data_IF_615797747050
#
_entry.id   IF_615797747050
#
_cell.length_a   1.000
_cell.length_b   1.000
_cell.length_c   1.000
_cell.angle_alpha   90.00
_cell.angle_beta   90.00
_cell.angle_gamma   90.00
#
_symmetry.space_group_name_H-M   'P 1'
#
loop_
_entity.id
_entity.type
_entity.pdbx_description
1 polymer ?
#
# COMPACT_ATOMS: atom_id res chain seq x y z
N UNK A 1 -25.11 3.09 17.26
CA UNK A 1 -24.79 2.67 15.44
C UNK A 1 -22.66 2.81 15.60
N UNK A 2 -21.83 2.36 15.80
CA UNK A 2 -20.75 2.68 15.87
C UNK A 2 -20.03 2.59 14.38
N UNK A 3 -19.75 3.67 14.30
CA UNK A 3 -18.99 4.44 13.28
C UNK A 3 -17.84 3.49 12.79
N UNK A 4 -18.18 2.40 11.59
CA UNK A 4 -16.47 1.38 11.56
C UNK A 4 -15.91 2.30 11.07
N UNK A 5 -14.46 1.83 11.60
CA UNK A 5 -13.55 2.75 11.43
C UNK A 5 -12.96 3.13 10.25
N UNK A 6 -12.96 4.27 9.44
CA UNK A 6 -12.48 4.22 7.97
C UNK A 6 -11.42 3.53 7.50
N UNK A 7 -11.30 3.20 6.68
CA UNK A 7 -10.15 3.00 6.12
C UNK A 7 -9.28 3.71 4.72
N UNK A 8 -8.59 4.01 5.59
CA UNK A 8 -7.24 5.00 4.86
C UNK A 8 -6.91 4.57 4.17
N UNK A 9 -6.76 5.20 2.76
CA UNK A 9 -6.13 4.93 1.50
C UNK A 9 -4.93 5.76 1.19
N UNK A 10 -3.41 5.58 1.46
CA UNK A 10 -2.59 6.71 0.67
C UNK A 10 -2.20 6.25 -0.60
N UNK A 11 -2.53 7.41 -1.49
CA UNK A 11 -2.43 6.96 -3.26
C UNK A 11 -1.51 8.27 -3.51
N UNK A 12 -0.72 8.49 -4.55
CA UNK A 12 -0.25 9.45 -5.58
C UNK A 12 -1.52 10.02 -6.04
N UNK A 13 -1.51 11.32 -6.41
CA UNK A 13 -2.57 12.03 -6.69
C UNK A 13 -2.74 11.92 -8.22
N UNK A 14 -1.42 11.72 -8.73
CA UNK A 14 -1.35 11.95 -10.75
C UNK A 14 -1.93 10.13 -11.03
N UNK A 15 -2.15 9.26 -9.64
CA UNK A 15 -1.95 7.68 -10.27
C UNK A 15 -2.77 7.88 -11.63
N UNK A 16 -2.85 6.76 -12.45
CA UNK A 16 -3.68 6.54 -13.64
C UNK A 16 -5.08 5.93 -13.43
N UNK A 17 -6.13 6.29 -13.32
CA UNK A 17 -7.53 5.84 -12.99
C UNK A 17 -7.53 4.10 -13.23
N UNK A 18 -7.95 3.09 -12.17
CA UNK A 18 -8.22 1.80 -12.63
C UNK A 18 -6.62 0.55 -12.16
N UNK A 19 -5.98 1.33 -11.32
CA UNK A 19 -5.09 0.67 -10.49
C UNK A 19 -5.25 -0.09 -9.53
N UNK A 20 -4.79 -0.75 -9.27
CA UNK A 20 -5.48 -2.03 -8.31
C UNK A 20 -5.87 -0.90 -6.84
N UNK A 21 -5.17 -0.43 -6.33
CA UNK A 21 -5.49 0.59 -5.27
C UNK A 21 -6.89 0.97 -5.10
N UNK A 22 -6.65 2.04 -6.33
CA UNK A 22 -8.37 2.32 -6.72
C UNK A 22 -9.18 1.42 -7.05
N UNK A 23 -9.01 0.33 -7.94
CA UNK A 23 -10.64 -0.48 -7.94
C UNK A 23 -10.73 -1.00 -6.88
N UNK A 24 -9.85 -1.74 -5.84
CA UNK A 24 -10.35 -1.96 -4.59
C UNK A 24 -10.70 -1.21 -3.68
N UNK A 25 -10.13 -0.15 -3.65
CA UNK A 25 -11.13 1.04 -2.77
C UNK A 25 -12.56 1.04 -3.79
N UNK A 26 -13.16 1.49 -4.55
CA UNK A 26 -14.16 1.38 -5.18
C UNK A 26 -14.83 -0.24 -5.18
N UNK A 27 -14.45 -1.47 -5.13
CA UNK A 27 -14.81 -2.55 -4.61
C UNK A 27 -15.29 -2.40 -3.13
N UNK A 28 -14.52 -1.96 -2.11
CA UNK A 28 -14.93 -2.08 -0.81
C UNK A 28 -16.06 -1.13 -0.32
N UNK A 29 -16.59 0.42 -1.57
CA UNK A 29 -17.24 1.15 -1.28
C UNK A 29 -18.76 0.93 -1.47
N UNK A 30 -18.29 -0.01 -2.92
CA UNK A 30 -19.81 -1.28 -3.23
C UNK A 30 -20.00 -1.59 -2.19
N UNK A 31 -19.69 -2.73 -1.02
CA UNK A 31 -19.81 -3.03 0.11
C UNK A 31 -19.87 -1.95 1.35
N UNK A 32 -19.94 -0.74 1.31
CA UNK A 32 -20.51 0.01 1.85
C UNK A 32 -19.66 0.33 2.57
N UNK A 33 -18.38 -0.33 2.91
CA UNK A 33 -17.05 0.46 3.78
C UNK A 33 -16.64 1.77 3.34
N UNK A 34 -16.76 2.70 4.29
CA UNK A 34 -15.88 4.01 4.45
C UNK A 34 -14.30 3.81 4.17
N UNK A 35 -13.83 4.67 2.59
CA UNK A 35 -12.68 4.46 2.44
C UNK A 35 -12.61 6.10 2.18
N UNK A 36 -11.54 6.73 3.44
CA UNK A 36 -11.40 7.71 3.04
C UNK A 36 -9.69 8.01 2.26
N UNK A 37 -9.58 9.10 1.30
CA UNK A 37 -8.48 8.98 0.29
C UNK A 37 -7.87 10.19 0.51
N UNK A 38 -6.43 9.47 0.67
CA UNK A 38 -5.60 10.53 1.29
C UNK A 38 -4.51 10.88 -0.26
N UNK A 39 -4.48 11.87 -0.98
CA UNK A 39 -3.82 11.87 -2.26
C UNK A 39 -2.92 12.34 -1.72
N UNK A 40 -1.53 12.00 -2.09
CA UNK A 40 -0.10 12.02 -2.32
C UNK A 40 0.20 13.43 -3.24
N UNK A 41 0.03 14.67 -3.18
CA UNK A 41 0.83 15.49 -4.16
C UNK A 41 2.24 14.74 -5.28
N UNK A 42 2.61 15.60 -5.57
CA UNK A 42 3.98 15.19 -6.69
C UNK A 42 3.27 14.20 -7.88
N UNK A 43 4.82 14.26 -8.88
CA UNK A 43 4.47 13.41 -9.97
C UNK A 43 4.94 11.84 -10.02
N UNK A 44 3.96 11.32 -9.60
CA UNK A 44 4.49 9.53 -9.76
C UNK A 44 5.16 9.35 -10.86
N UNK A 45 6.05 8.41 -10.82
CA UNK A 45 6.12 7.19 -9.63
C UNK A 45 7.15 8.11 -8.86
N UNK A 46 8.28 9.15 -9.26
CA UNK A 46 8.89 10.13 -8.64
C UNK A 46 7.65 10.95 -7.36
N UNK A 47 8.07 10.13 -5.59
CA UNK A 47 7.46 10.97 -4.72
C UNK A 47 8.59 11.91 -4.41
N UNK A 48 8.13 13.65 -4.48
CA UNK A 48 9.36 14.15 -3.45
C UNK A 48 8.70 14.77 -2.36
N UNK A 49 9.75 15.25 -1.96
CA UNK A 49 9.52 15.69 -0.05
C UNK A 49 7.99 16.24 0.06
N UNK A 50 7.50 16.79 -0.76
CA UNK A 50 5.52 17.49 -0.63
C UNK A 50 5.18 16.17 -0.58
N UNK A 51 5.23 15.12 -1.38
CA UNK A 51 4.75 13.70 -1.04
C UNK A 51 4.99 13.32 0.27
N UNK A 52 5.76 12.90 0.54
CA UNK A 52 6.59 12.39 1.92
C UNK A 52 6.22 13.15 3.18
N UNK A 53 5.52 14.71 3.24
CA UNK A 53 5.26 15.56 4.37
C UNK A 53 4.06 15.42 4.40
N UNK A 54 3.17 15.08 3.21
CA UNK A 54 1.87 14.89 3.02
C UNK A 54 1.33 13.76 3.68
N UNK A 55 2.02 12.62 3.48
CA UNK A 55 2.05 10.83 4.19
C UNK A 55 2.05 11.26 5.27
N UNK A 56 2.69 11.83 5.90
CA UNK A 56 3.14 12.31 6.97
C UNK A 56 2.26 12.46 8.30
N UNK A 57 2.04 13.58 7.79
CA UNK A 57 0.78 14.40 8.61
C UNK A 57 -0.42 13.89 8.20
N UNK A 58 -0.77 12.72 7.11
CA UNK A 58 -2.19 12.42 7.11
C UNK A 58 -1.95 11.08 8.05
N UNK A 59 -0.52 10.44 7.98
CA UNK A 59 -0.58 9.19 8.81
C UNK A 59 -0.66 9.54 10.56
N UNK A 60 0.20 10.62 10.91
CA UNK A 60 0.20 11.51 12.10
C UNK A 60 -1.03 11.41 12.59
N UNK A 61 -2.18 12.16 12.26
CA UNK A 61 -3.38 12.30 12.56
C UNK A 61 -4.18 11.19 12.84
N UNK A 62 -3.92 9.92 12.30
CA UNK A 62 -4.88 8.89 12.52
C UNK A 62 -4.63 8.28 14.07
N UNK A 63 -5.51 7.82 14.73
CA UNK A 63 -5.58 7.56 15.61
C UNK A 63 -4.87 5.77 15.65
N UNK A 64 -4.33 5.73 17.13
CA UNK A 64 -4.03 4.01 17.04
C UNK A 64 -4.52 2.93 16.63
N UNK A 65 -4.58 1.97 16.39
CA UNK A 65 -5.27 1.04 16.03
C UNK A 65 -5.50 0.94 14.39
N UNK A 66 -5.26 2.22 13.79
CA UNK A 66 -6.21 2.97 12.60
C UNK A 66 -5.67 1.79 11.55
N UNK A 67 -6.72 1.96 10.57
CA UNK A 67 -6.58 0.63 9.35
C UNK A 67 -6.03 1.90 8.31
N UNK A 68 -5.18 1.27 7.96
CA UNK A 68 -4.22 2.32 6.73
C UNK A 68 -3.76 1.31 5.55
N UNK A 69 -4.38 1.73 4.16
CA UNK A 69 -3.71 1.33 3.27
C UNK A 69 -2.77 2.09 2.27
N UNK A 70 -2.08 1.31 1.94
CA UNK A 70 -0.80 2.53 1.19
C UNK A 70 -0.88 1.61 -0.37
N UNK A 71 -1.08 2.51 -1.34
CA UNK A 71 -0.59 2.44 -2.74
C UNK A 71 1.13 1.91 -2.70
N UNK A 72 0.95 0.59 -3.62
CA UNK A 72 2.62 0.04 -3.53
C UNK A 72 3.53 0.75 -4.39
N UNK A 73 3.30 1.71 -5.31
CA UNK A 73 3.77 2.86 -5.87
C UNK A 73 4.43 3.95 -4.92
N UNK A 74 3.62 4.19 -3.92
CA UNK A 74 4.20 5.16 -2.89
C UNK A 74 5.13 5.08 -1.84
N UNK A 75 4.97 3.25 -1.78
CA UNK A 75 5.85 2.77 -0.72
C UNK A 75 7.53 2.91 -0.32
N UNK A 76 8.13 3.29 -1.70
CA UNK A 76 9.69 3.57 -1.06
C UNK A 76 9.75 4.66 -0.99
N UNK A 77 8.97 5.98 -1.42
CA UNK A 77 9.44 7.94 -1.15
C UNK A 77 9.00 7.62 0.75
N UNK A 78 8.07 6.71 0.95
CA UNK A 78 7.08 6.74 2.36
C UNK A 78 7.59 5.91 3.46
N UNK A 79 9.12 5.37 3.27
CA UNK A 79 9.67 4.21 4.10
C UNK A 79 10.12 5.13 5.40
N UNK A 80 10.53 6.24 5.69
CA UNK A 80 10.54 7.12 7.13
C UNK A 80 9.18 7.35 7.74
N UNK A 81 8.04 8.15 6.95
CA UNK A 81 6.74 8.58 7.88
C UNK A 81 6.59 6.96 8.32
N UNK A 82 6.27 5.34 7.58
CA UNK A 82 5.64 4.32 7.40
C UNK A 82 6.81 3.57 9.09
N UNK A 83 8.19 3.87 9.07
CA UNK A 83 8.83 3.48 10.21
C UNK A 83 8.37 3.42 11.38
N UNK A 84 7.94 5.42 11.81
CA UNK A 84 7.57 5.98 13.09
C UNK A 84 6.01 5.33 13.46
N UNK A 85 5.13 5.14 12.42
CA UNK A 85 3.73 4.55 12.33
C UNK A 85 3.26 3.24 12.46
N UNK A 86 4.57 2.59 12.05
CA UNK A 86 4.24 1.36 11.51
C UNK A 86 3.36 0.34 13.01
N UNK A 87 4.11 0.73 14.25
CA UNK A 87 3.47 0.17 15.49
C UNK A 87 2.22 0.69 15.91
N UNK A 88 1.58 1.82 15.64
CA UNK A 88 0.93 2.12 16.00
C UNK A 88 -0.52 1.95 14.97
N UNK A 89 -0.35 2.00 13.73
CA UNK A 89 -1.22 1.96 13.07
C UNK A 89 -1.27 0.45 12.05
N UNK A 90 -2.43 -0.24 11.68
CA UNK A 90 -2.83 -1.15 11.05
C UNK A 90 -2.36 -1.51 9.76
N UNK A 91 -0.97 -1.17 9.16
CA UNK A 91 -0.50 -0.72 7.57
C UNK A 91 -0.96 -2.37 6.87
N UNK A 92 -1.42 -2.00 5.23
CA UNK A 92 -1.06 -3.03 4.24
C UNK A 92 -0.79 -2.25 3.08
N UNK A 93 0.04 -2.91 2.33
CA UNK A 93 0.33 -2.41 1.43
C UNK A 93 -0.51 -3.11 0.26
N UNK A 94 -0.49 -2.34 -0.69
CA UNK A 94 -1.35 -2.77 -1.80
C UNK A 94 -0.32 -2.49 -3.12
N UNK A 95 0.04 -3.56 -3.71
CA UNK A 95 1.57 -4.08 -4.33
C UNK A 95 0.94 -4.35 -5.98
N UNK A 96 0.57 -3.86 -7.10
CA UNK A 96 0.34 -4.17 -7.91
C UNK A 96 1.42 -4.33 -8.84
N UNK A 97 2.71 -3.84 -8.88
CA UNK A 97 3.50 -4.36 -9.24
C UNK A 97 4.69 -3.90 -8.39
N UNK A 98 6.30 -4.48 -8.48
CA UNK A 98 7.26 -4.09 -7.95
C UNK A 98 7.91 -3.01 -8.87
N UNK A 99 8.43 -1.85 -8.42
CA UNK A 99 9.27 -0.87 -8.79
C UNK A 99 10.32 -1.18 -9.24
N UNK A 100 11.08 -2.27 -8.66
CA UNK A 100 12.25 -2.83 -8.68
C UNK A 100 12.69 -3.46 -10.37
N UNK A 101 11.06 -4.40 -10.48
CA UNK A 101 10.84 -5.16 -11.76
C UNK A 101 10.38 -3.95 -13.13
N UNK A 102 10.99 -2.55 -12.96
CA UNK A 102 10.58 -1.97 -14.17
C UNK A 102 11.76 -2.01 -15.22
N UNK A 103 10.77 -2.40 -16.62
CA UNK A 103 11.13 -2.34 -17.47
C UNK A 103 12.37 -1.16 -17.74
N UNK A 104 14.12 -1.51 -18.28
CA UNK A 104 14.62 -0.94 -18.05
C UNK A 104 15.85 -0.17 -17.32
N UNK A 105 16.13 -0.43 -15.99
CA UNK A 105 16.17 -0.37 -15.22
C UNK A 105 17.33 -0.93 -14.81
N UNK A 106 18.67 -0.10 -14.88
CA UNK A 106 20.48 -0.62 -14.70
C UNK A 106 20.19 -1.29 -13.58
N UNK A 107 21.40 -2.64 -13.38
CA UNK A 107 21.52 -3.36 -12.70
C UNK A 107 21.46 -2.66 -11.44
N UNK A 108 22.25 -1.36 -11.49
CA UNK A 108 22.71 -0.74 -9.90
C UNK A 108 20.79 -0.03 -9.78
N UNK A 109 20.03 0.17 -10.44
CA UNK A 109 18.83 1.19 -9.97
C UNK A 109 18.37 -0.11 -9.43
N UNK A 110 18.03 -1.51 -10.28
CA UNK A 110 17.09 -2.55 -9.91
C UNK A 110 17.21 -2.95 -8.53
N UNK A 111 18.51 -2.79 -7.80
CA UNK A 111 18.90 -3.22 -6.71
C UNK A 111 18.76 -2.59 -5.32
N UNK A 112 19.04 -0.80 -5.65
CA UNK A 112 18.54 -0.43 -4.72
C UNK A 112 17.04 0.18 -4.15
N UNK A 113 16.35 -0.03 -5.62
CA UNK A 113 14.82 -0.39 -5.41
C UNK A 113 14.39 -1.50 -4.81
N UNK A 114 14.89 -2.79 -4.89
CA UNK A 114 14.37 -3.85 -4.63
C UNK A 114 14.58 -3.69 -2.95
N UNK A 115 16.35 -3.16 -2.53
CA UNK A 115 16.60 -2.64 -1.07
C UNK A 115 15.39 -1.97 -0.11
N UNK A 116 15.01 -0.99 -0.96
CA UNK A 116 13.81 0.01 -0.30
C UNK A 116 12.36 -0.32 -0.39
N UNK A 117 12.21 -1.38 -1.57
CA UNK A 117 10.84 -1.99 -1.06
C UNK A 117 10.73 -3.23 -0.51
N UNK A 118 11.92 -3.92 -0.21
CA UNK A 118 12.16 -4.72 0.83
C UNK A 118 11.77 -3.82 2.06
N UNK A 119 12.68 -3.35 2.64
CA UNK A 119 12.62 -2.20 3.71
C UNK A 119 11.29 -1.52 4.24
N UNK A 120 10.67 -1.22 3.10
CA UNK A 120 9.15 -0.80 3.18
C UNK A 120 8.57 -1.77 3.19
N UNK A 121 8.49 -2.51 2.28
CA UNK A 121 7.38 -3.96 2.23
C UNK A 121 7.13 -4.77 4.02
N UNK A 122 8.40 -5.12 4.93
CA UNK A 122 8.40 -5.60 5.65
C UNK A 122 8.05 -4.73 6.92
N UNK A 123 7.76 -3.31 7.28
CA UNK A 123 6.84 -2.67 8.07
C UNK A 123 5.56 -2.23 8.10
N UNK A 124 5.08 -3.15 6.72
CA UNK A 124 3.72 -3.68 7.03
C UNK A 124 3.25 -4.70 7.12
N UNK A 125 1.84 -4.71 7.78
CA UNK A 125 1.47 -6.21 8.60
C UNK A 125 0.99 -7.24 7.31
N UNK A 126 0.70 -6.86 6.16
CA UNK A 126 0.40 -7.57 5.18
C UNK A 126 0.70 -6.07 3.77
N UNK A 127 0.84 -7.34 2.80
CA UNK A 127 0.86 -6.90 1.36
C UNK A 127 0.03 -7.60 0.47
N UNK A 128 -1.13 -6.47 -0.10
CA UNK A 128 -1.98 -7.35 -0.70
C UNK A 128 -2.04 -7.24 -2.26
N UNK A 129 -1.97 -7.84 -3.23
CA UNK A 129 -1.44 -8.19 -4.21
C UNK A 129 -2.67 -8.60 -5.59
N UNK A 130 -2.94 -8.28 -6.85
CA UNK A 130 -3.79 -8.31 -7.68
C UNK A 130 -3.80 -10.17 -8.11
N UNK A 131 -2.88 -10.81 -8.18
CA UNK A 131 -2.96 -11.87 -8.30
C UNK A 131 -0.73 -12.85 -8.33
N UNK A 132 -1.20 -13.78 -8.34
CA UNK A 132 -0.15 -14.76 -8.44
C UNK A 132 0.98 -14.68 -8.77
N UNK A 133 1.07 -13.71 -9.87
CA UNK A 133 2.33 -13.62 -10.66
C UNK A 133 3.50 -12.39 -9.47
N UNK A 134 2.22 -11.49 -9.06
CA UNK A 134 2.91 -10.40 -8.51
C UNK A 134 3.20 -10.94 -6.96
N UNK A 135 1.85 -11.86 -6.51
CA UNK A 135 2.48 -12.46 -4.89
C UNK A 135 3.78 -13.32 -4.89
N UNK A 136 4.31 -13.98 -6.05
CA UNK A 136 5.74 -14.39 -6.33
C UNK A 136 6.47 -13.95 -5.86
N UNK A 137 6.44 -12.39 -7.11
CA UNK A 137 7.18 -11.44 -7.34
C UNK A 137 7.83 -10.96 -5.95
N UNK A 138 6.81 -10.63 -5.00
CA UNK A 138 6.70 -10.14 -3.33
C UNK A 138 7.65 -11.36 -2.51
N UNK A 139 7.24 -12.43 -2.83
CA UNK A 139 7.93 -13.57 -2.14
C UNK A 139 9.68 -13.62 -3.01
N UNK A 140 9.80 -12.91 -3.76
CA UNK A 140 11.00 -13.44 -5.07
C UNK A 140 11.91 -12.11 -4.22
N UNK A 141 11.28 -11.11 -3.14
CA UNK A 141 12.28 -10.32 -2.22
C UNK A 141 12.38 -10.97 -1.13
N UNK A 142 12.35 -11.97 -0.76
CA UNK A 142 12.87 -12.58 0.36
C UNK A 142 12.07 -12.27 1.72
N UNK A 143 10.67 -11.68 1.21
CA UNK A 143 9.47 -11.19 2.60
C UNK A 143 8.85 -12.88 2.35
N UNK A 144 8.37 -12.72 4.28
CA UNK A 144 7.61 -13.75 4.80
C UNK A 144 6.53 -14.16 3.60
N UNK A 145 6.67 -15.49 2.79
CA UNK A 145 5.42 -15.53 2.26
C UNK A 145 4.11 -15.43 2.81
N UNK A 146 3.99 -15.19 4.04
CA UNK A 146 2.49 -15.40 4.82
C UNK A 146 2.37 -14.07 4.45
N UNK A 147 3.24 -12.62 4.01
CA UNK A 147 2.56 -11.41 4.07
C UNK A 147 1.95 -11.03 2.78
N UNK A 148 2.43 -11.95 1.76
CA UNK A 148 1.86 -11.68 0.36
C UNK A 148 0.32 -12.42 0.49
N UNK A 149 -0.62 -11.58 0.12
CA UNK A 149 -2.19 -12.23 0.03
C UNK A 149 -2.53 -11.63 -0.83
N UNK A 150 -2.87 -12.73 -2.38
CA UNK A 150 -3.64 -12.34 -3.59
C UNK A 150 -5.20 -11.82 -3.12
N UNK A 151 -5.86 -11.00 -3.11
CA UNK A 151 -6.99 -10.05 -3.42
C UNK A 151 -7.20 -9.33 -4.54
N UNK A 152 -8.11 -10.04 -5.24
CA UNK A 152 -8.18 -9.28 -6.82
C UNK A 152 -9.17 -7.97 -6.12
N UNK A 153 -8.88 -7.00 -7.00
CA UNK A 153 -9.72 -6.01 -7.24
C UNK A 153 -11.23 -5.95 -7.36
N UNK A 154 -11.82 -7.12 -6.26
CA UNK A 154 -13.47 -7.14 -7.04
C UNK A 154 -14.33 -7.80 -5.94
N UNK A 155 -15.42 -7.44 -5.84
CA UNK A 155 -15.99 -7.88 -4.53
C UNK A 155 -15.55 -9.25 -3.59
N UNK A 156 -15.06 -10.20 -4.11
CA UNK A 156 -14.27 -11.16 -3.30
C UNK A 156 -13.52 -10.67 -2.44
N UNK A 157 -12.49 -10.19 -3.13
CA UNK A 157 -11.11 -9.72 -2.67
C UNK A 157 -11.76 -8.59 -1.66
N UNK A 158 -12.12 -7.67 -1.97
CA UNK A 158 -12.88 -6.55 -0.91
C UNK A 158 -13.32 -7.41 0.31
N UNK A 159 -14.45 -8.30 0.23
CA UNK A 159 -14.85 -9.05 1.71
C UNK A 159 -13.71 -9.71 2.15
N UNK A 160 -12.77 -10.05 1.57
CA UNK A 160 -11.56 -10.68 2.21
C UNK A 160 -10.31 -9.85 3.09
N UNK A 161 -10.40 -8.55 2.60
CA UNK A 161 -9.48 -7.37 3.27
C UNK A 161 -9.59 -7.32 4.80
N UNK A 162 -10.59 -7.43 5.57
CA UNK A 162 -10.52 -7.54 7.05
C UNK A 162 -9.83 -8.92 7.67
N UNK A 163 -9.40 -9.94 7.04
CA UNK A 163 -8.58 -10.69 7.13
C UNK A 163 -7.07 -10.23 7.67
N UNK A 164 -6.70 -9.39 6.62
CA UNK A 164 -5.49 -9.29 7.01
C UNK A 164 -5.17 -8.10 8.22
N UNK A 165 -5.97 -7.85 9.12
CA UNK A 165 -5.97 -7.30 10.85
C UNK A 165 -5.89 -7.95 11.60
N UNK A 166 -5.97 -9.01 10.99
CA UNK A 166 -6.98 -10.35 12.76
C UNK A 166 -8.29 -9.46 13.10
N UNK A 167 -9.04 -10.42 13.28
CA UNK A 167 -10.25 -10.18 14.24
C UNK A 167 -9.08 -9.49 15.77
#
# INVERSE_FOLDING_TARGET
MADQPALHLLLPANRAPGGYAERLALALEAQGQSVLRHPLPGDYPRLDASAVLAADIALSRLPDGARALVDGGALPGLAAALAMDSRRLRIVALVERLLCREPGLSGEDAAARRHLEQGTLALTRAVAVPDAATARAVVDLALAPETAVILSPDAAGAARLGSLWGA
#
